data_IF_112040544895
#
_entry.id   IF_112040544895
#
_cell.length_a   1.000
_cell.length_b   1.000
_cell.length_c   1.000
_cell.angle_alpha   90.00
_cell.angle_beta   90.00
_cell.angle_gamma   90.00
#
_symmetry.space_group_name_H-M   'P 1'
#
loop_
_entity.id
_entity.type
_entity.pdbx_description
1 polymer ?
#
# COMPACT_ATOMS: atom_id res chain seq x y z
N UNK A 1 -8.53 8.58 30.78
CA UNK A 1 -8.05 9.02 29.64
C UNK A 1 -7.63 7.87 28.44
N UNK A 2 -8.64 7.37 27.60
CA UNK A 2 -8.28 6.53 27.00
C UNK A 2 -7.53 6.73 25.65
N UNK A 3 -6.12 6.17 25.73
CA UNK A 3 -5.84 6.51 24.41
C UNK A 3 -6.02 5.28 23.26
N UNK A 4 -7.13 6.54 22.04
CA UNK A 4 -7.25 5.74 20.65
C UNK A 4 -6.03 5.38 20.60
N UNK A 5 -5.53 3.79 20.15
CA UNK A 5 -4.23 3.82 19.09
C UNK A 5 -4.77 3.84 17.92
N UNK A 6 -4.60 4.94 17.32
CA UNK A 6 -4.99 5.04 15.74
C UNK A 6 -4.59 3.81 14.88
N UNK A 7 -5.14 2.86 14.71
CA UNK A 7 -4.50 1.77 13.93
C UNK A 7 -5.09 2.28 12.74
N UNK A 8 -3.96 3.27 11.64
CA UNK A 8 -4.20 3.60 10.64
C UNK A 8 -3.63 2.21 9.42
N UNK A 9 -4.27 1.25 9.00
CA UNK A 9 -3.76 0.77 8.34
C UNK A 9 -3.89 1.07 6.29
N UNK A 10 -2.69 1.28 5.60
CA UNK A 10 -3.14 2.09 4.56
C UNK A 10 -2.39 1.26 3.65
N UNK A 11 -2.87 0.74 2.25
CA UNK A 11 -2.75 -0.36 1.30
C UNK A 11 -2.46 0.84 -0.03
N UNK A 12 -1.01 0.16 -0.48
CA UNK A 12 -1.36 0.68 -1.73
C UNK A 12 -1.50 -0.38 -2.83
N UNK A 13 -2.37 0.51 -4.05
CA UNK A 13 -2.58 -0.80 -5.16
C UNK A 13 -2.64 -0.10 -6.67
N UNK A 14 -2.18 -1.07 -7.49
CA UNK A 14 -1.47 -0.78 -8.98
C UNK A 14 -2.94 -0.94 -9.69
N UNK A 15 -3.47 -0.58 -10.25
CA UNK A 15 -5.01 -0.27 -11.07
C UNK A 15 -4.73 -1.09 -12.21
N UNK A 16 -5.23 -1.74 -13.49
CA UNK A 16 -5.24 -2.13 -14.42
C UNK A 16 -4.92 -0.99 -15.22
N UNK A 17 -4.47 0.19 -15.25
CA UNK A 17 -4.34 1.31 -15.69
C UNK A 17 -2.89 2.11 -15.18
N UNK A 18 -2.37 1.24 -14.25
CA UNK A 18 -1.32 1.37 -14.32
C UNK A 18 -0.58 2.64 -13.02
N UNK A 19 -1.90 3.34 -12.56
CA UNK A 19 -2.13 4.82 -11.83
C UNK A 19 -1.33 3.85 -10.68
N UNK A 20 -0.86 4.29 -9.35
CA UNK A 20 -0.75 4.02 -7.86
C UNK A 20 -2.08 4.77 -7.12
N UNK A 21 -2.49 4.04 -6.10
CA UNK A 21 -4.20 4.28 -5.78
C UNK A 21 -3.72 4.15 -3.97
N UNK A 22 -4.32 5.06 -3.45
CA UNK A 22 -4.00 5.27 -2.03
C UNK A 22 -5.24 4.87 -1.44
N UNK A 23 -5.72 3.66 -0.57
CA UNK A 23 -6.54 3.93 -0.15
C UNK A 23 -6.55 3.45 2.12
N UNK A 24 -7.27 4.14 2.74
CA UNK A 24 -7.26 3.69 4.23
C UNK A 24 -8.16 2.64 4.59
N UNK A 25 -7.78 1.55 4.70
CA UNK A 25 -8.41 0.36 5.26
C UNK A 25 -9.47 0.62 6.29
N UNK A 26 -8.44 1.04 7.34
CA UNK A 26 -9.42 1.59 8.69
C UNK A 26 -10.76 2.71 8.89
N UNK A 27 -10.82 3.24 7.73
CA UNK A 27 -12.03 3.99 7.44
C UNK A 27 -12.55 3.49 5.99
N UNK A 28 -12.33 2.22 5.44
CA UNK A 28 -12.94 2.22 4.24
C UNK A 28 -12.26 0.77 3.69
N UNK A 29 -12.72 0.01 4.40
CA UNK A 29 -12.72 -1.19 4.58
C UNK A 29 -13.02 -1.85 2.67
N UNK A 30 -13.73 -1.04 2.01
CA UNK A 30 -14.37 -1.48 0.85
C UNK A 30 -13.24 -0.54 -0.80
N UNK A 31 -12.56 0.01 -0.06
CA UNK A 31 -11.29 0.29 -1.12
C UNK A 31 -12.19 1.66 -2.18
N UNK A 32 -12.92 2.21 -1.55
CA UNK A 32 -13.99 3.26 -3.15
C UNK A 32 -13.40 4.45 -2.54
N UNK A 33 -12.75 5.17 -1.90
CA UNK A 33 -11.79 6.15 -1.87
C UNK A 33 -10.68 6.63 -2.12
N UNK A 34 -10.30 6.23 -3.40
CA UNK A 34 -8.74 7.03 -3.83
C UNK A 34 -8.50 8.14 -3.02
N UNK A 35 -7.27 8.17 -2.00
CA UNK A 35 -6.79 9.40 -1.89
C UNK A 35 -5.57 9.91 -2.45
N UNK A 36 -4.65 9.30 -3.22
CA UNK A 36 -3.39 9.13 -4.01
C UNK A 36 -3.63 10.96 -4.39
N UNK A 37 -4.49 11.89 -4.76
CA UNK A 37 -4.68 13.01 -5.16
C UNK A 37 -4.41 14.04 -4.05
N UNK A 38 -5.06 13.44 -2.82
CA UNK A 38 -5.22 14.13 -1.49
C UNK A 38 -3.87 13.30 -0.90
N UNK A 39 -3.15 12.98 -0.86
CA UNK A 39 -1.98 12.67 0.16
C UNK A 39 -0.69 12.22 -0.82
N UNK A 40 -0.35 12.83 -1.92
CA UNK A 40 0.75 12.08 -2.71
C UNK A 40 1.78 11.79 -2.30
N UNK A 41 2.81 12.34 -1.15
CA UNK A 41 3.36 12.36 -0.49
C UNK A 41 3.97 11.30 0.19
N UNK A 42 2.39 10.63 0.50
CA UNK A 42 2.29 9.20 1.52
C UNK A 42 2.23 8.47 1.02
N UNK A 43 1.64 8.59 -0.67
CA UNK A 43 1.50 7.79 -1.87
C UNK A 43 3.07 7.29 -2.06
N UNK A 44 4.04 8.39 -2.09
CA UNK A 44 4.99 8.07 -2.63
C UNK A 44 6.13 7.59 -1.41
N UNK A 45 5.95 7.60 -0.64
CA UNK A 45 6.79 6.62 0.60
C UNK A 45 6.40 5.37 0.94
N UNK A 46 5.42 4.87 0.88
CA UNK A 46 4.81 3.90 0.74
C UNK A 46 5.38 2.33 -0.29
N UNK A 47 5.09 3.69 -1.79
CA UNK A 47 5.66 2.83 -3.09
C UNK A 47 7.20 3.17 -2.86
N UNK A 48 7.74 3.90 -2.16
CA UNK A 48 9.07 3.47 -2.14
C UNK A 48 9.61 2.69 -1.24
N UNK A 49 8.74 2.09 0.09
CA UNK A 49 8.86 1.01 1.27
C UNK A 49 8.54 -0.09 0.23
N UNK A 50 7.99 -0.19 -0.76
CA UNK A 50 7.27 -1.42 -1.53
C UNK A 50 8.27 -1.68 -2.85
N UNK A 51 9.12 -0.75 -3.28
CA UNK A 51 10.06 -0.51 -4.00
C UNK A 51 11.42 -1.76 -3.63
N UNK A 52 11.75 -0.79 -2.30
CA UNK A 52 12.51 -1.44 -1.08
C UNK A 52 12.85 -2.86 -0.82
N UNK A 53 11.66 -2.88 -0.84
CA UNK A 53 11.36 -4.45 -0.11
C UNK A 53 11.49 -5.50 -1.39
N UNK A 54 10.61 -5.06 -2.64
CA UNK A 54 10.23 -5.91 -3.90
C UNK A 54 12.26 -6.51 -3.95
N UNK A 55 12.95 -5.26 -3.97
CA UNK A 55 14.43 -5.67 -4.46
C UNK A 55 15.35 -6.31 -3.62
N UNK A 56 14.95 -7.00 -2.66
CA UNK A 56 15.22 -7.55 -1.46
C UNK A 56 14.30 -8.90 -1.73
N UNK A 57 13.07 -9.28 -2.60
CA UNK A 57 12.72 -10.50 -2.51
C UNK A 57 13.64 -11.93 -3.12
N UNK A 58 13.91 -13.08 -2.24
CA UNK A 58 15.06 -14.10 -3.35
C UNK A 58 13.47 -14.47 -4.07
N UNK A 59 13.89 -14.82 -5.50
CA UNK A 59 13.71 -15.53 -6.50
C UNK A 59 12.10 -16.91 -6.04
N UNK A 60 10.94 -16.20 -6.42
CA UNK A 60 10.50 -18.31 -5.79
C UNK A 60 11.54 -18.96 -6.46
N UNK A 61 11.46 -20.39 -5.88
CA UNK A 61 11.83 -21.53 -6.43
C UNK A 61 10.71 -21.98 -7.62
N UNK A 62 11.70 -21.43 -8.74
CA UNK A 62 11.01 -22.71 -10.22
C UNK A 62 11.19 -24.37 -9.49
N UNK A 63 10.39 -24.59 -9.12
CA UNK A 63 10.20 -26.20 -8.83
C UNK A 63 10.68 -27.24 -9.26
N UNK A 64 12.09 -27.38 -9.15
CA UNK A 64 13.36 -28.30 -9.92
C UNK A 64 12.95 -29.84 -9.31
N UNK A 65 11.99 -30.55 -9.63
CA UNK A 65 11.95 -31.97 -9.20
C UNK A 65 11.93 -32.64 -10.51
#
# INVERSE_FOLDING_TARGET
MGSARLSSRASVYRGEGGADQLFRLSHDQREQADRAAAEPELLAALRAAWERTDAGLLPYPTGGG
#
